data_IF_321268113529
#
_entry.id   IF_321268113529
#
_cell.length_a   1.000
_cell.length_b   1.000
_cell.length_c   1.000
_cell.angle_alpha   90.00
_cell.angle_beta   90.00
_cell.angle_gamma   90.00
#
_symmetry.space_group_name_H-M   'P 1'
#
loop_
_entity.id
_entity.type
_entity.pdbx_description
1 polymer ?
#
# COMPACT_ATOMS: atom_id res chain seq x y z
N UNK A 1 3.86 -6.71 14.68
CA UNK A 1 4.10 -5.60 15.57
C UNK A 1 4.73 -4.40 13.91
N UNK A 2 3.26 -3.43 13.85
CA UNK A 2 3.83 -2.18 12.76
C UNK A 2 4.70 -1.47 13.68
N UNK A 3 5.65 -1.19 13.08
CA UNK A 3 7.06 -0.14 13.40
C UNK A 3 6.43 1.25 13.73
N UNK A 4 6.41 2.16 14.86
CA UNK A 4 6.49 3.38 15.17
C UNK A 4 4.70 3.06 15.48
N UNK A 5 4.08 1.95 15.62
CA UNK A 5 2.57 2.22 15.93
C UNK A 5 2.91 2.48 17.62
N UNK A 6 1.32 2.48 18.29
CA UNK A 6 0.86 2.33 19.79
C UNK A 6 1.61 1.32 20.43
N UNK A 7 1.64 0.06 20.02
CA UNK A 7 1.70 -1.73 20.43
C UNK A 7 3.40 -1.51 20.12
N UNK A 8 3.97 -1.31 19.01
CA UNK A 8 5.04 -1.26 18.97
C UNK A 8 6.26 -0.14 19.98
N UNK A 9 5.46 0.79 20.51
CA UNK A 9 5.81 2.17 20.88
C UNK A 9 5.61 1.54 22.72
N UNK A 10 4.87 0.81 22.76
CA UNK A 10 4.93 0.44 24.30
C UNK A 10 5.83 -0.55 24.61
N UNK A 11 6.91 -0.77 24.02
CA UNK A 11 7.59 -1.96 24.17
C UNK A 11 7.30 -2.87 25.15
N UNK A 12 5.96 -3.25 25.02
CA UNK A 12 5.30 -4.42 26.22
C UNK A 12 4.61 -5.47 25.10
N UNK A 13 5.00 -5.84 24.23
CA UNK A 13 4.04 -6.47 23.29
C UNK A 13 4.88 -6.58 22.53
N UNK A 14 5.17 -8.31 22.04
CA UNK A 14 6.29 -9.24 21.26
C UNK A 14 5.54 -10.06 20.66
N UNK A 15 6.06 -10.40 19.10
CA UNK A 15 5.67 -11.71 18.47
C UNK A 15 5.55 -12.37 19.29
N UNK A 16 4.36 -13.24 18.94
CA UNK A 16 4.38 -14.83 19.42
C UNK A 16 3.59 -14.54 20.66
N UNK A 17 2.87 -13.10 21.44
CA UNK A 17 2.40 -12.85 22.83
C UNK A 17 0.81 -13.18 22.00
N UNK A 18 -0.08 -13.78 22.80
CA UNK A 18 -1.44 -14.28 22.63
C UNK A 18 -2.49 -13.18 23.01
N UNK A 19 -3.31 -12.34 22.54
CA UNK A 19 -4.25 -11.53 23.24
C UNK A 19 -5.60 -12.20 24.08
N UNK A 20 -5.43 -12.02 24.65
CA UNK A 20 -6.50 -12.97 25.23
C UNK A 20 -8.26 -12.28 25.59
N UNK A 21 -8.04 -10.96 25.77
CA UNK A 21 -8.82 -9.84 26.46
C UNK A 21 -8.44 -8.50 25.59
N UNK A 22 -9.81 -7.53 25.25
CA UNK A 22 -9.25 -6.54 24.49
C UNK A 22 -10.93 -5.85 25.90
N UNK A 23 -10.27 -4.57 26.43
CA UNK A 23 -11.19 -3.74 26.59
C UNK A 23 -11.37 -2.13 26.11
N UNK A 24 -12.45 -2.15 25.26
CA UNK A 24 -12.29 -0.93 23.59
C UNK A 24 -12.43 0.08 24.76
N UNK A 25 -13.35 0.28 25.71
CA UNK A 25 -13.87 1.49 26.08
C UNK A 25 -13.68 1.47 27.65
N UNK A 26 -12.54 2.49 28.03
CA UNK A 26 -12.54 2.63 29.66
C UNK A 26 -14.01 2.38 30.28
N UNK A 27 -14.11 1.68 31.07
CA UNK A 27 -15.10 1.47 32.19
C UNK A 27 -15.81 -0.09 31.21
N UNK A 28 -15.84 -0.66 30.27
CA UNK A 28 -16.66 -1.49 29.88
C UNK A 28 -15.87 -2.60 30.11
N UNK A 29 -16.50 -4.13 30.40
CA UNK A 29 -16.13 -5.76 30.52
C UNK A 29 -14.91 -5.82 29.85
N UNK A 30 -14.17 -6.40 30.17
CA UNK A 30 -13.00 -7.18 28.91
C UNK A 30 -13.27 -7.89 28.18
N UNK A 31 -13.41 -8.02 26.72
CA UNK A 31 -13.73 -9.09 26.19
C UNK A 31 -13.06 -10.02 25.62
N UNK A 32 -13.25 -11.37 25.74
CA UNK A 32 -12.62 -12.73 25.12
C UNK A 32 -12.58 -12.61 24.23
N UNK A 33 -11.39 -12.60 23.36
CA UNK A 33 -11.09 -12.57 21.99
C UNK A 33 -10.17 -14.14 21.74
N UNK A 34 -10.59 -14.88 22.77
CA UNK A 34 -9.85 -16.33 22.61
C UNK A 34 -10.50 -17.06 21.72
N UNK A 35 -9.80 -17.64 20.38
CA UNK A 35 -10.61 -18.44 19.61
C UNK A 35 -11.60 -17.83 18.49
N UNK A 36 -11.79 -16.42 18.54
CA UNK A 36 -12.17 -15.25 17.33
C UNK A 36 -11.65 -15.29 16.53
N UNK A 37 -12.01 -15.45 14.82
CA UNK A 37 -10.83 -14.84 13.83
C UNK A 37 -10.68 -13.60 13.94
N UNK A 38 -9.35 -13.51 13.54
CA UNK A 38 -8.57 -12.17 13.45
C UNK A 38 -9.51 -10.74 13.08
N UNK A 39 -10.45 -10.88 12.29
CA UNK A 39 -10.84 -10.07 11.64
C UNK A 39 -12.45 -9.44 12.88
N UNK A 40 -12.54 -10.04 13.39
CA UNK A 40 -13.54 -10.37 14.50
C UNK A 40 -12.95 -9.21 15.33
N UNK A 41 -12.04 -9.92 16.26
CA UNK A 41 -10.97 -9.68 17.10
C UNK A 41 -10.60 -8.33 17.15
N UNK A 42 -9.50 -7.68 15.98
CA UNK A 42 -9.40 -6.62 15.22
C UNK A 42 -10.80 -5.56 15.55
N UNK A 43 -11.91 -5.72 15.80
CA UNK A 43 -12.48 -4.48 15.76
C UNK A 43 -12.89 -3.90 17.07
N UNK A 44 -12.68 -4.94 17.80
CA UNK A 44 -12.22 -4.06 19.11
C UNK A 44 -11.18 -4.14 19.83
N UNK A 45 -10.08 -4.27 18.66
CA UNK A 45 -8.66 -3.79 19.38
C UNK A 45 -8.59 -1.96 18.48
N UNK A 46 -9.33 -2.02 16.87
CA UNK A 46 -9.21 -0.70 16.54
C UNK A 46 -10.32 -0.06 16.91
N UNK A 47 -10.28 1.29 16.90
CA UNK A 47 -11.49 2.44 17.36
C UNK A 47 -11.23 4.16 17.17
N UNK A 48 -11.95 5.07 17.62
CA UNK A 48 -11.63 6.47 17.36
C UNK A 48 -9.79 6.86 17.76
N UNK A 49 -9.19 7.39 17.37
CA UNK A 49 -8.16 8.44 17.60
C UNK A 49 -7.67 8.97 18.63
N UNK A 50 -6.62 8.50 19.48
CA UNK A 50 -6.94 9.20 21.02
C UNK A 50 -7.61 8.32 21.66
N UNK A 51 -8.46 7.44 21.73
CA UNK A 51 -9.30 6.56 22.56
C UNK A 51 -8.28 5.79 23.49
N UNK A 52 -8.39 5.40 24.42
CA UNK A 52 -7.83 4.46 25.29
C UNK A 52 -8.19 2.96 24.96
N UNK A 53 -7.32 2.01 24.58
CA UNK A 53 -7.70 0.40 24.89
C UNK A 53 -6.59 -0.21 25.59
N UNK A 54 -6.88 -1.73 26.08
CA UNK A 54 -6.56 -2.42 27.04
C UNK A 54 -6.51 -3.84 26.51
N UNK A 55 -5.44 -4.67 26.42
CA UNK A 55 -5.12 -5.69 25.92
C UNK A 55 -4.59 -6.27 26.81
N UNK A 56 -5.81 -7.66 27.53
CA UNK A 56 -5.07 -8.69 28.23
C UNK A 56 -3.92 -9.74 27.48
N UNK A 57 -2.27 -10.17 27.74
CA UNK A 57 -1.75 -10.78 27.02
C UNK A 57 -1.50 -11.54 27.82
N UNK A 58 -1.01 -13.20 27.03
CA UNK A 58 -0.61 -13.98 27.61
C UNK A 58 1.19 -14.25 26.71
N UNK A 59 1.89 -13.74 27.75
CA UNK A 59 3.64 -13.76 27.00
C UNK A 59 4.11 -15.29 26.84
N UNK A 60 4.93 -15.49 26.32
CA UNK A 60 5.49 -16.63 25.79
C UNK A 60 5.82 -17.28 27.12
N UNK A 61 6.04 -16.65 28.02
CA UNK A 61 7.05 -17.40 29.39
C UNK A 61 5.18 -17.77 30.58
N UNK A 62 4.21 -17.56 29.41
CA UNK A 62 2.54 -18.27 30.21
C UNK A 62 2.26 -16.72 31.43
N UNK A 63 2.93 -15.82 31.54
CA UNK A 63 2.76 -14.86 32.18
C UNK A 63 1.80 -14.00 31.58
N UNK A 64 0.72 -13.87 32.24
CA UNK A 64 -0.74 -12.53 31.78
C UNK A 64 -0.02 -10.90 32.19
N UNK A 65 -0.42 -10.25 31.57
CA UNK A 65 -0.35 -8.96 31.40
C UNK A 65 -1.26 -8.00 31.06
N UNK A 66 -1.39 -6.84 31.33
CA UNK A 66 -2.67 -6.22 30.78
C UNK A 66 -1.34 -4.70 30.30
N UNK A 67 -1.65 -4.58 29.04
CA UNK A 67 -1.18 -2.92 28.45
C UNK A 67 -2.17 -2.17 27.86
N UNK A 68 -2.01 -0.90 28.40
CA UNK A 68 -2.47 0.50 27.90
C UNK A 68 -2.23 1.26 26.97
N UNK A 69 -2.87 0.88 25.72
CA UNK A 69 -2.70 2.05 24.71
C UNK A 69 -3.41 3.05 24.15
N UNK A 70 -2.77 4.35 23.77
CA UNK A 70 -4.04 5.37 23.36
C UNK A 70 -3.83 4.69 21.74
N UNK A 71 -4.67 4.66 21.22
CA UNK A 71 -5.16 4.55 19.54
C UNK A 71 -4.47 5.58 19.12
N UNK A 72 -3.85 6.06 18.01
CA UNK A 72 -3.11 6.66 16.88
C UNK A 72 -3.19 5.64 15.90
N UNK A 73 -3.62 6.78 14.61
CA UNK A 73 -3.24 6.43 13.24
C UNK A 73 -1.72 5.98 13.30
N UNK A 74 -2.35 5.02 12.62
CA UNK A 74 -0.90 4.12 12.34
C UNK A 74 -0.79 4.14 11.16
N UNK A 75 0.11 5.28 10.03
CA UNK A 75 0.41 4.91 9.28
C UNK A 75 1.69 3.75 8.93
N UNK A 76 1.15 3.16 8.14
CA UNK A 76 2.15 1.89 7.54
C UNK A 76 2.78 2.23 6.75
N UNK A 77 4.19 2.98 6.95
CA UNK A 77 5.21 3.42 6.23
C UNK A 77 5.82 2.66 5.00
N UNK A 78 6.10 1.36 5.19
CA UNK A 78 6.11 0.40 4.56
C UNK A 78 4.88 -0.40 3.68
N UNK A 79 3.83 0.94 3.27
CA UNK A 79 3.14 0.78 2.58
C UNK A 79 3.25 1.90 1.38
N UNK A 80 3.76 2.80 1.89
CA UNK A 80 3.98 4.28 1.07
C UNK A 80 5.27 3.57 -0.22
N UNK A 81 4.97 4.07 -1.41
CA UNK A 81 6.15 4.40 -2.38
C UNK A 81 7.15 5.41 -1.75
N UNK A 82 8.22 4.56 -2.19
CA UNK A 82 9.62 4.88 -1.76
C UNK A 82 10.63 5.02 -2.73
N UNK A 83 11.35 5.98 -3.39
CA UNK A 83 12.50 5.77 -4.53
C UNK A 83 14.35 5.90 -3.80
N UNK A 84 14.42 5.38 -4.72
CA UNK A 84 16.43 4.65 -4.42
C UNK A 84 17.37 5.23 -5.85
N UNK A 85 17.87 5.71 -6.06
CA UNK A 85 18.82 6.15 -7.14
C UNK A 85 19.72 4.83 -7.18
N UNK A 86 19.77 4.17 -8.40
CA UNK A 86 20.92 3.18 -8.77
C UNK A 86 21.77 3.92 -9.67
N UNK A 87 23.08 3.88 -9.65
CA UNK A 87 24.27 4.29 -10.56
C UNK A 87 24.42 3.49 -11.13
N UNK A 88 24.69 3.11 -12.26
CA UNK A 88 24.90 2.41 -13.56
C UNK A 88 26.20 2.01 -13.77
N UNK A 89 26.97 0.76 -14.34
CA UNK A 89 28.59 0.88 -14.70
C UNK A 89 28.76 2.19 -15.92
N UNK A 90 28.40 2.91 -16.49
CA UNK A 90 28.33 4.08 -17.15
C UNK A 90 28.30 5.20 -16.81
N UNK A 91 28.15 5.34 -15.45
CA UNK A 91 27.68 6.61 -14.92
C UNK A 91 26.58 7.04 -15.00
N UNK A 92 25.37 6.59 -15.57
CA UNK A 92 23.90 6.81 -15.94
C UNK A 92 23.65 6.77 -14.38
N UNK A 93 22.75 7.51 -14.17
CA UNK A 93 21.48 7.40 -12.92
C UNK A 93 20.20 6.66 -13.38
N UNK A 94 19.60 5.98 -12.36
CA UNK A 94 18.20 5.38 -12.57
C UNK A 94 17.55 5.15 -11.62
N UNK A 95 16.37 5.73 -11.63
CA UNK A 95 15.61 5.91 -10.35
C UNK A 95 14.83 4.71 -10.24
N UNK A 96 14.70 3.68 -9.15
CA UNK A 96 13.86 2.60 -8.64
C UNK A 96 12.93 3.09 -7.84
N UNK A 97 11.93 3.12 -7.82
CA UNK A 97 10.68 3.23 -7.01
C UNK A 97 9.85 2.27 -6.80
N UNK A 98 10.00 1.61 -5.43
CA UNK A 98 9.47 0.26 -4.86
C UNK A 98 7.24 0.66 -4.33
N UNK A 99 6.67 0.65 -4.83
CA UNK A 99 4.96 0.68 -4.94
C UNK A 99 4.83 -0.61 -4.22
N UNK A 100 4.64 -0.58 -2.80
CA UNK A 100 4.03 -1.85 -2.02
C UNK A 100 2.80 -2.08 -1.90
N UNK A 101 1.92 -1.12 -2.49
CA UNK A 101 0.78 -1.06 -2.83
C UNK A 101 -0.30 -0.11 -3.17
N UNK A 102 -1.64 -0.32 -3.97
CA UNK A 102 -2.03 0.93 -4.00
C UNK A 102 -3.00 1.55 -3.33
N UNK A 103 -2.71 2.05 -2.89
CA UNK A 103 -3.19 2.59 -0.91
C UNK A 103 -4.00 3.63 -1.81
N UNK A 104 -5.24 4.33 -1.14
CA UNK A 104 -6.26 5.48 -1.01
C UNK A 104 -6.73 5.26 0.22
N UNK A 105 -6.57 6.98 0.41
CA UNK A 105 -7.23 7.33 1.84
C UNK A 105 -9.20 7.69 0.73
N UNK A 106 -9.77 7.34 1.08
CA UNK A 106 -11.17 7.79 1.26
C UNK A 106 -12.08 8.19 2.00
N UNK A 107 -11.39 8.73 3.37
CA UNK A 107 -12.09 9.16 4.44
C UNK A 107 -11.73 10.55 4.52
N UNK A 108 -10.42 10.73 4.20
CA UNK A 108 -9.89 12.40 4.05
C UNK A 108 -9.18 12.51 3.10
N UNK A 109 -10.03 13.66 2.50
CA UNK A 109 -9.29 14.05 1.12
C UNK A 109 -8.10 14.72 1.20
N UNK A 110 -7.48 14.81 2.14
CA UNK A 110 -5.99 15.54 2.28
C UNK A 110 -5.62 13.95 2.44
N UNK A 111 -5.57 12.77 2.96
CA UNK A 111 -5.33 11.49 2.84
C UNK A 111 -4.35 11.46 1.57
N UNK A 112 -3.27 10.51 2.35
CA UNK A 112 -1.96 10.38 1.69
C UNK A 112 -2.30 9.20 0.59
N UNK A 113 -2.58 9.10 -0.66
CA UNK A 113 -2.75 8.21 -1.73
C UNK A 113 -1.29 7.90 -2.71
N UNK A 114 -1.45 6.59 -3.20
CA UNK A 114 0.11 5.83 -4.06
C UNK A 114 -0.47 6.86 -5.24
N UNK A 115 -0.68 7.68 -5.75
CA UNK A 115 -0.79 8.43 -6.90
C UNK A 115 0.33 9.47 -6.19
N UNK A 116 -0.51 10.21 -5.17
CA UNK A 116 0.37 11.44 -4.65
C UNK A 116 1.80 11.04 -4.68
N UNK A 117 2.29 9.85 -3.98
CA UNK A 117 3.52 9.49 -3.77
C UNK A 117 4.70 9.19 -4.54
N UNK A 118 4.05 8.33 -5.98
CA UNK A 118 4.67 8.40 -6.81
C UNK A 118 4.67 9.66 -7.66
N UNK A 119 4.23 10.34 -7.70
CA UNK A 119 3.73 11.82 -8.22
C UNK A 119 5.33 12.48 -7.39
N UNK A 120 5.22 12.32 -6.07
CA UNK A 120 6.32 12.96 -5.36
C UNK A 120 8.29 12.64 -5.34
N UNK A 121 8.00 11.08 -5.86
CA UNK A 121 9.38 10.35 -6.08
C UNK A 121 9.54 10.97 -7.26
N UNK A 122 9.12 10.79 -8.58
CA UNK A 122 8.85 11.40 -9.99
C UNK A 122 9.74 12.82 -10.16
N UNK A 123 8.78 13.75 -8.94
CA UNK A 123 9.54 14.76 -9.09
C UNK A 123 10.99 14.54 -8.42
N UNK A 124 11.01 14.26 -7.59
CA UNK A 124 12.52 13.79 -6.64
C UNK A 124 13.36 13.57 -8.09
N UNK A 125 13.02 12.49 -8.66
CA UNK A 125 13.83 11.78 -9.00
C UNK A 125 14.51 12.54 -10.53
N UNK A 126 13.37 13.07 -11.17
CA UNK A 126 13.65 14.25 -12.46
C UNK A 126 14.33 15.17 -12.29
N UNK A 127 14.69 15.88 -10.72
CA UNK A 127 15.50 16.88 -10.21
C UNK A 127 16.95 16.37 -10.51
N UNK A 128 17.05 15.25 -9.76
CA UNK A 128 18.56 14.12 -9.91
C UNK A 128 18.57 13.66 -11.00
N UNK A 129 18.15 13.87 -12.55
CA UNK A 129 18.39 13.85 -13.88
C UNK A 129 18.67 12.54 -14.15
N UNK A 130 17.85 11.75 -13.59
CA UNK A 130 17.77 10.41 -13.75
C UNK A 130 17.11 9.46 -15.23
N UNK A 131 18.12 8.58 -15.84
CA UNK A 131 18.03 8.55 -17.65
C UNK A 131 16.79 7.60 -17.71
N UNK A 132 16.21 6.95 -16.65
CA UNK A 132 15.33 5.58 -16.65
C UNK A 132 14.70 5.39 -15.38
N UNK A 133 13.33 4.96 -15.44
CA UNK A 133 12.88 4.67 -14.14
C UNK A 133 12.37 3.06 -14.32
N UNK A 134 12.33 2.54 -12.94
CA UNK A 134 11.90 0.49 -13.01
C UNK A 134 10.79 1.56 -11.50
N UNK A 135 10.18 0.98 -11.74
CA UNK A 135 8.52 0.90 -10.80
C UNK A 135 8.64 -0.74 -10.76
N UNK A 136 8.96 -1.17 -9.40
CA UNK A 136 8.51 -2.45 -8.48
C UNK A 136 7.38 -2.44 -7.97
N UNK A 137 6.57 -3.37 -8.74
CA UNK A 137 5.27 -3.57 -8.08
C UNK A 137 5.48 -5.35 -7.82
N UNK A 138 6.67 -5.58 -7.42
CA UNK A 138 6.64 -7.54 -6.91
C UNK A 138 6.27 -7.26 -5.10
N UNK A 139 5.26 -8.58 -5.21
CA UNK A 139 4.49 -8.77 -3.76
C UNK A 139 3.69 -7.08 -3.50
N UNK A 140 3.06 -6.56 -4.38
CA UNK A 140 1.95 -5.95 -4.13
C UNK A 140 0.69 -6.39 -5.05
N UNK A 141 0.02 -6.38 -3.76
CA UNK A 141 -1.53 -7.21 -3.94
C UNK A 141 -2.47 -6.77 -4.61
N UNK A 142 -2.35 -5.82 -4.90
CA UNK A 142 -3.00 -4.52 -5.75
C UNK A 142 -3.82 -3.29 -4.58
N UNK A 143 -4.54 -2.89 -4.53
CA UNK A 143 -5.37 -1.89 -3.94
C UNK A 143 -6.74 -1.41 -4.75
N UNK A 144 -6.25 0.20 -4.64
CA UNK A 144 -7.37 0.85 -5.61
C UNK A 144 -7.12 0.69 -6.99
N UNK A 145 -8.44 0.89 -7.09
CA UNK A 145 -7.98 1.19 -9.05
C UNK A 145 -8.38 2.60 -9.78
N UNK A 146 -8.50 3.94 -8.69
CA UNK A 146 -8.52 4.67 -8.90
C UNK A 146 -7.15 4.99 -9.26
N UNK A 147 -6.28 5.02 -8.07
CA UNK A 147 -5.34 4.83 -8.01
C UNK A 147 -3.82 4.66 -9.21
N UNK A 148 -4.47 3.38 -9.48
CA UNK A 148 -4.07 3.11 -11.07
C UNK A 148 -4.21 3.52 -12.52
N UNK A 149 -5.31 4.35 -12.25
CA UNK A 149 -5.54 5.49 -13.20
C UNK A 149 -4.98 6.90 -13.45
N UNK A 150 -4.70 7.11 -11.98
CA UNK A 150 -4.04 8.40 -11.49
C UNK A 150 -2.94 8.05 -11.69
N UNK A 151 -2.14 6.94 -11.27
CA UNK A 151 -0.49 6.64 -11.69
C UNK A 151 -0.23 6.31 -13.20
N UNK A 152 -1.40 6.01 -14.05
CA UNK A 152 -0.90 6.08 -15.05
C UNK A 152 -1.18 7.25 -15.73
N UNK A 153 -1.69 8.14 -15.45
CA UNK A 153 -1.93 9.63 -16.20
C UNK A 153 -0.32 10.43 -15.62
N UNK A 154 0.66 10.30 -14.69
CA UNK A 154 1.92 10.54 -14.36
C UNK A 154 2.90 10.27 -15.22
N UNK A 155 2.60 8.47 -16.09
CA UNK A 155 3.15 8.54 -17.42
C UNK A 155 3.10 8.68 -18.40
N UNK A 156 1.78 9.35 -18.91
CA UNK A 156 1.31 8.68 -20.22
C UNK A 156 -0.06 9.55 -20.68
N UNK A 157 -0.18 10.46 -21.49
CA UNK A 157 -1.13 11.63 -21.78
C UNK A 157 -2.80 10.45 -21.74
N UNK A 158 -3.97 11.53 -21.94
CA UNK A 158 -5.06 10.65 -21.71
C UNK A 158 -5.63 9.38 -22.49
N UNK A 159 -6.03 8.62 -21.78
CA UNK A 159 -6.48 7.03 -22.43
C UNK A 159 -7.50 6.44 -21.55
N UNK A 160 -8.17 5.37 -22.30
CA UNK A 160 -8.80 4.21 -21.61
C UNK A 160 -7.39 3.51 -20.67
N UNK A 161 -7.61 2.85 -19.47
CA UNK A 161 -7.33 2.06 -18.39
C UNK A 161 -7.62 1.08 -18.33
N UNK A 162 -8.74 0.73 -17.78
CA UNK A 162 -9.47 -0.55 -17.09
C UNK A 162 -11.02 -0.17 -17.61
N UNK A 163 -11.52 -1.46 -17.99
CA UNK A 163 -12.93 -1.56 -18.12
C UNK A 163 -13.23 -2.00 -17.33
N UNK A 164 -14.27 -1.96 -16.77
CA UNK A 164 -15.64 -2.26 -15.41
C UNK A 164 -16.66 -2.74 -16.06
N UNK A 165 -17.05 -4.04 -16.16
CA UNK A 165 -18.42 -4.44 -16.83
C UNK A 165 -19.00 -5.13 -15.11
N UNK A 166 -20.44 -4.63 -14.65
CA UNK A 166 -20.93 -4.59 -13.95
C UNK A 166 -21.69 -5.72 -14.08
N UNK A 167 -22.87 -6.47 -13.15
CA UNK A 167 -23.29 -7.39 -12.99
C UNK A 167 -24.63 -7.76 -14.18
N UNK A 168 -24.97 -6.30 -14.79
CA UNK A 168 -25.96 -5.98 -15.34
C UNK A 168 -25.47 -5.90 -16.79
N UNK A 169 -24.35 -5.82 -16.95
CA UNK A 169 -23.29 -6.22 -18.47
C UNK A 169 -23.37 -4.66 -19.14
N UNK A 170 -23.46 -3.89 -18.25
CA UNK A 170 -22.88 -2.34 -18.35
C UNK A 170 -21.46 -2.39 -18.38
N UNK A 171 -20.70 -1.62 -19.10
CA UNK A 171 -19.38 -1.88 -19.38
C UNK A 171 -18.75 -0.33 -18.94
N UNK A 172 -18.25 -0.02 -17.85
CA UNK A 172 -17.73 1.54 -17.37
C UNK A 172 -15.97 1.75 -17.88
N UNK A 173 -15.54 2.55 -18.90
CA UNK A 173 -14.46 3.00 -18.98
C UNK A 173 -13.87 3.97 -18.08
N UNK A 174 -12.53 3.48 -17.11
CA UNK A 174 -11.95 4.42 -16.56
C UNK A 174 -10.59 4.96 -17.59
N UNK A 175 -10.43 6.17 -17.34
CA UNK A 175 -9.71 7.02 -18.12
C UNK A 175 -9.04 7.59 -17.44
N UNK A 176 -7.62 7.78 -17.80
CA UNK A 176 -6.71 8.72 -17.28
C UNK A 176 -7.21 10.13 -18.21
N UNK A 177 -7.27 11.36 -17.47
CA UNK A 177 -7.73 12.21 -17.75
C UNK A 177 -6.51 13.47 -18.12
N UNK A 178 -5.28 12.93 -17.83
CA UNK A 178 -4.38 13.95 -17.29
C UNK A 178 -3.61 14.11 -19.27
N UNK A 179 -3.24 14.97 -19.18
CA UNK A 179 -2.22 15.62 -20.31
C UNK A 179 -0.73 16.07 -20.57
N UNK A 180 -0.64 16.29 -19.48
CA UNK A 180 0.68 16.55 -18.78
C UNK A 180 1.79 15.54 -17.90
N UNK A 181 1.52 14.62 -18.45
CA UNK A 181 2.70 13.35 -17.61
C UNK A 181 4.26 13.93 -17.09
N UNK A 182 4.28 13.42 -16.04
CA UNK A 182 5.78 14.28 -15.46
C UNK A 182 6.72 13.55 -15.50
N UNK A 183 6.90 11.83 -15.91
CA UNK A 183 7.87 10.65 -16.76
C UNK A 183 7.69 10.46 -17.64
N UNK A 184 8.13 10.94 -18.77
CA UNK A 184 7.97 10.10 -20.40
C UNK A 184 8.88 9.54 -21.05
N UNK A 185 10.12 9.47 -20.00
CA UNK A 185 11.47 8.98 -20.68
C UNK A 185 11.44 7.01 -20.35
N UNK A 186 12.36 6.31 -20.33
CA UNK A 186 12.09 4.82 -19.95
C UNK A 186 11.55 4.45 -18.83
N UNK A 187 10.78 3.04 -19.30
CA UNK A 187 10.30 3.05 -17.81
C UNK A 187 10.56 1.41 -17.81
N UNK A 188 10.59 0.92 -17.12
CA UNK A 188 10.46 -0.58 -16.82
C UNK A 188 9.71 -0.73 -15.40
N UNK A 189 8.40 -1.79 -15.33
CA UNK A 189 8.47 -2.45 -14.64
C UNK A 189 8.11 -3.81 -14.16
N UNK A 190 8.57 -3.62 -12.77
CA UNK A 190 9.08 -5.44 -12.62
C UNK A 190 7.96 -5.59 -11.80
N UNK A 191 7.64 -7.22 -12.12
CA UNK A 191 6.59 -8.25 -11.26
C UNK A 191 6.78 -9.57 -11.28
N UNK A 192 6.57 -9.60 -9.82
CA UNK A 192 6.26 -11.09 -9.24
C UNK A 192 4.95 -12.11 -9.31
N UNK A 193 4.84 -13.33 -9.07
CA UNK A 193 3.74 -14.34 -8.78
C UNK A 193 3.12 -13.58 -7.50
N UNK A 194 3.22 -12.60 -6.78
CA UNK A 194 2.92 -11.84 -6.04
C UNK A 194 2.11 -10.29 -6.09
N UNK A 195 2.64 -10.14 -7.39
CA UNK A 195 2.03 -8.87 -8.24
C UNK A 195 0.17 -9.14 -8.39
N UNK A 196 -0.65 -9.07 -8.06
CA UNK A 196 -1.93 -9.09 -8.38
C UNK A 196 -2.49 -7.85 -8.78
N UNK A 197 -4.40 -8.10 -9.20
CA UNK A 197 -5.13 -7.04 -9.08
C UNK A 197 -4.89 -5.49 -9.98
N UNK A 198 -4.39 -4.22 -9.21
CA UNK A 198 -4.35 -3.18 -9.56
C UNK A 198 -3.24 -3.40 -10.25
N UNK A 199 -1.69 -3.88 -9.89
CA UNK A 199 -0.74 -4.03 -10.07
C UNK A 199 -0.71 -5.11 -11.60
N UNK A 200 -1.19 -5.80 -11.88
CA UNK A 200 -1.70 -6.27 -13.07
C UNK A 200 -2.65 -5.73 -13.77
N UNK A 201 -2.89 -4.52 -13.62
CA UNK A 201 -4.16 -3.29 -14.66
C UNK A 201 -2.79 -2.73 -15.00
N UNK A 202 -1.97 -1.95 -13.82
CA UNK A 202 -1.42 -0.86 -14.32
C UNK A 202 0.08 -1.23 -15.37
N UNK A 203 0.01 -2.61 -15.36
CA UNK A 203 1.56 -3.75 -16.04
C UNK A 203 0.68 -3.91 -17.54
N UNK A 204 -0.21 -4.52 -17.54
CA UNK A 204 -1.27 -4.69 -18.75
C UNK A 204 -1.71 -3.67 -19.82
N UNK A 205 -2.04 -2.32 -18.88
CA UNK A 205 -2.29 -1.04 -19.71
C UNK A 205 -1.12 -0.81 -20.05
N UNK A 206 0.05 -0.32 -19.17
CA UNK A 206 1.56 0.05 -19.84
C UNK A 206 1.97 -0.46 -21.02
N UNK A 207 2.17 -2.21 -20.79
CA UNK A 207 2.58 -2.80 -21.70
C UNK A 207 1.74 -2.86 -23.17
N UNK A 208 0.16 -2.58 -23.17
CA UNK A 208 -0.65 -2.39 -24.19
C UNK A 208 -0.71 -1.03 -25.17
N UNK A 209 0.11 -0.12 -24.52
CA UNK A 209 0.41 1.47 -24.58
C UNK A 209 1.73 1.36 -25.29
N UNK A 210 2.30 0.43 -25.41
CA UNK A 210 3.89 0.24 -25.50
C UNK A 210 5.00 1.36 -24.51
N UNK A 211 4.16 1.40 -23.61
CA UNK A 211 4.83 2.59 -22.41
C UNK A 211 6.03 2.07 -22.01
N UNK A 212 5.56 0.89 -21.17
CA UNK A 212 7.18 0.57 -20.21
C UNK A 212 7.15 -1.10 -21.19
N UNK A 213 8.30 -1.63 -20.49
CA UNK A 213 8.41 -2.85 -20.39
C UNK A 213 8.41 -3.47 -19.44
N UNK A 214 8.01 -4.23 -19.92
CA UNK A 214 7.46 -5.61 -18.27
C UNK A 214 8.52 -6.42 -18.09
N UNK A 215 8.69 -6.78 -17.00
CA UNK A 215 10.04 -7.91 -16.24
C UNK A 215 9.41 -8.63 -15.16
N UNK A 216 9.66 -9.97 -15.50
CA UNK A 216 9.08 -10.32 -14.39
C UNK A 216 8.89 -12.19 -14.80
N UNK A 217 8.14 -13.07 -13.68
CA UNK A 217 7.23 -14.47 -14.24
C UNK A 217 5.76 -13.70 -14.81
N UNK A 218 5.49 -14.74 -15.49
CA UNK A 218 4.60 -14.62 -16.07
C UNK A 218 3.25 -14.77 -15.13
N UNK A 219 2.82 -13.87 -14.57
CA UNK A 219 1.37 -14.33 -13.80
C UNK A 219 0.72 -15.28 -14.12
N UNK A 220 -0.12 -15.84 -13.52
CA UNK A 220 -0.84 -17.25 -13.49
C UNK A 220 -2.15 -16.17 -14.16
N UNK A 221 -3.04 -16.57 -15.30
CA UNK A 221 -4.58 -16.15 -15.61
C UNK A 221 -5.21 -16.75 -14.74
N UNK A 222 -5.93 -15.42 -14.09
CA UNK A 222 -6.94 -15.30 -13.19
C UNK A 222 -8.32 -16.12 -14.02
#
# INVERSE_FOLDING_TARGET
LVVGAPAWKSKQISEGDEILKVQSKKGEEPINVTGMLVDEAVRFIRGEKGTEVVLTLKKKDGTIKEVKMIREEVAIEDTFARSIIINGANGKKYGFINLPSFNADFEDAKGRNASDDIKAELIKLKAQKVEGIILDLRNNGGGSLTEVVDIMGLFMNNGPVVQVKDGNGRVQVMRNKQNDPIWTGPLVIMQNELSASASEILAGAMQDYGRAVIVGRSLIPI
#
